data_IF_958218946370
#
_entry.id   IF_958218946370
#
_cell.length_a   1.000
_cell.length_b   1.000
_cell.length_c   1.000
_cell.angle_alpha   90.00
_cell.angle_beta   90.00
_cell.angle_gamma   90.00
#
_symmetry.space_group_name_H-M   'P 1'
#
loop_
_entity.id
_entity.type
_entity.pdbx_description
1 polymer ?
#
# COMPACT_ATOMS: atom_id res chain seq x y z
N UNK A 1 7.83 -11.29 -1.15
CA UNK A 1 7.02 -11.33 -1.85
C UNK A 1 5.86 -11.60 -2.04
N UNK A 2 4.50 -11.03 -2.96
CA UNK A 2 3.42 -11.23 -2.72
C UNK A 2 2.96 -12.81 -3.17
N UNK A 3 2.36 -13.72 -2.70
CA UNK A 3 1.90 -15.24 -2.90
C UNK A 3 0.44 -14.92 -3.24
N UNK A 4 -0.41 -14.06 -3.80
CA UNK A 4 -1.85 -13.45 -4.59
C UNK A 4 -1.60 -15.08 -5.49
N UNK A 5 -0.70 -14.74 -6.36
CA UNK A 5 -0.86 -15.61 -7.86
C UNK A 5 -1.01 -17.05 -7.43
N UNK A 6 -0.65 -17.34 -5.97
CA UNK A 6 -0.19 -18.44 -6.12
C UNK A 6 -1.88 -19.41 -5.23
N UNK A 7 -2.12 -18.49 -4.35
CA UNK A 7 -3.35 -18.55 -3.88
C UNK A 7 -4.90 -18.53 -4.62
N UNK A 8 -4.81 -17.89 -5.83
CA UNK A 8 -5.47 -17.44 -7.22
C UNK A 8 -5.61 -19.07 -7.93
N UNK A 9 -4.85 -19.62 -7.83
CA UNK A 9 -4.97 -21.05 -8.25
C UNK A 9 -5.57 -22.04 -7.83
N UNK A 10 -5.75 -22.32 -6.76
CA UNK A 10 -6.61 -22.66 -5.69
C UNK A 10 -8.02 -22.43 -5.41
N UNK A 11 -8.00 -21.40 -5.31
CA UNK A 11 -9.46 -20.60 -5.28
C UNK A 11 -10.72 -21.69 -5.61
N UNK A 12 -10.71 -22.03 -6.74
CA UNK A 12 -11.58 -23.06 -7.35
C UNK A 12 -12.18 -24.17 -6.49
N UNK A 13 -10.89 -24.89 -6.70
CA UNK A 13 -10.82 -26.21 -5.04
C UNK A 13 -11.40 -25.83 -3.76
N UNK A 14 -11.25 -24.93 -3.72
CA UNK A 14 -11.59 -24.21 -1.98
C UNK A 14 -12.93 -24.16 -2.08
N UNK A 15 -13.52 -23.42 -3.39
CA UNK A 15 -14.77 -23.59 -3.81
C UNK A 15 -15.36 -24.64 -3.79
N UNK A 16 -15.25 -25.52 -4.74
CA UNK A 16 -15.61 -26.99 -4.68
C UNK A 16 -15.97 -27.71 -3.37
N UNK A 17 -14.47 -27.65 -2.40
CA UNK A 17 -14.71 -27.89 -0.98
C UNK A 17 -16.22 -27.57 -0.28
N UNK A 18 -16.07 -26.30 -0.59
CA UNK A 18 -16.91 -25.72 -0.02
C UNK A 18 -18.38 -26.14 -0.64
N UNK A 19 -18.29 -26.53 -1.35
CA UNK A 19 -19.84 -27.05 -2.55
C UNK A 19 -19.91 -28.46 -2.05
N UNK A 20 -19.09 -29.60 -2.23
CA UNK A 20 -18.89 -30.78 -1.69
C UNK A 20 -19.26 -31.63 -0.56
N UNK A 21 -17.87 -30.81 0.76
CA UNK A 21 -18.17 -31.22 1.91
C UNK A 21 -18.27 -29.70 2.82
N UNK A 22 -18.99 -29.80 3.88
CA UNK A 22 -19.47 -29.62 4.81
C UNK A 22 -19.70 -28.22 4.85
N UNK A 23 -21.23 -28.29 4.79
CA UNK A 23 -22.20 -26.83 5.02
C UNK A 23 -21.61 -25.56 6.30
N UNK A 24 -20.64 -26.28 7.07
CA UNK A 24 -19.82 -25.31 7.85
C UNK A 24 -18.62 -24.17 7.38
N UNK A 25 -17.83 -25.28 6.24
CA UNK A 25 -16.44 -24.33 6.20
C UNK A 25 -16.73 -23.30 5.58
N UNK A 26 -17.39 -22.84 4.00
CA UNK A 26 -17.46 -21.52 4.43
C UNK A 26 -18.04 -20.47 5.30
N UNK A 27 -18.99 -20.83 6.41
CA UNK A 27 -19.27 -19.71 7.30
C UNK A 27 -17.79 -19.72 7.84
N UNK A 28 -16.82 -20.78 7.88
CA UNK A 28 -15.29 -20.59 8.99
C UNK A 28 -14.97 -19.55 8.20
N UNK A 29 -14.79 -19.75 6.58
CA UNK A 29 -13.92 -18.91 5.78
C UNK A 29 -14.08 -17.48 5.51
N UNK A 30 -15.34 -17.06 5.68
CA UNK A 30 -16.43 -15.78 5.96
C UNK A 30 -16.09 -15.06 7.56
N UNK A 31 -15.81 -16.12 8.06
CA UNK A 31 -14.96 -15.65 9.55
C UNK A 31 -13.53 -14.93 10.13
N UNK A 32 -13.57 -13.91 10.37
CA UNK A 32 -12.05 -13.68 10.78
C UNK A 32 -11.22 -13.93 11.27
N UNK A 33 -11.84 -14.54 12.88
CA UNK A 33 -10.74 -15.11 13.53
C UNK A 33 -10.32 -16.31 12.85
N UNK A 34 -10.97 -17.21 12.35
CA UNK A 34 -10.75 -18.35 11.41
C UNK A 34 -9.49 -18.10 10.52
N UNK A 35 -9.73 -16.98 10.09
CA UNK A 35 -8.89 -16.60 9.15
C UNK A 35 -7.57 -16.25 9.73
N UNK A 36 -7.56 -15.63 11.02
CA UNK A 36 -6.53 -15.46 10.99
C UNK A 36 -5.41 -16.53 11.55
N UNK A 37 -6.45 -17.28 12.70
CA UNK A 37 -5.89 -18.63 13.08
C UNK A 37 -5.46 -19.77 12.02
N UNK A 38 -6.26 -19.65 10.88
CA UNK A 38 -5.70 -20.68 9.82
C UNK A 38 -4.73 -20.10 8.67
N UNK A 39 -4.43 -18.85 8.27
CA UNK A 39 -3.92 -18.15 7.25
C UNK A 39 -2.86 -17.14 8.11
N UNK A 40 -3.53 -16.63 8.65
CA UNK A 40 -2.38 -15.16 9.22
C UNK A 40 -3.13 -14.18 8.73
N UNK A 41 -4.63 -14.07 8.36
CA UNK A 41 -5.37 -12.89 7.45
C UNK A 41 -5.77 -11.73 8.95
N UNK A 42 -6.07 -10.74 8.44
CA UNK A 42 -6.68 -10.06 9.68
C UNK A 42 -7.87 -9.67 8.91
N UNK A 43 -8.27 -10.34 8.10
CA UNK A 43 -9.87 -10.07 7.07
C UNK A 43 -10.17 -11.47 7.26
N UNK A 44 -11.30 -11.67 6.93
CA UNK A 44 -12.14 -13.04 6.49
C UNK A 44 -11.25 -13.31 4.86
N UNK A 45 -11.26 -14.79 4.61
CA UNK A 45 -10.68 -15.35 3.49
C UNK A 45 -12.21 -14.83 2.17
N UNK A 46 -13.14 -15.04 3.23
CA UNK A 46 -14.31 -14.94 2.04
C UNK A 46 -15.13 -13.90 2.80
N UNK A 47 -15.56 -13.07 1.95
CA UNK A 47 -16.98 -11.65 2.37
C UNK A 47 -17.78 -11.64 1.45
N UNK A 48 -18.63 -11.74 1.78
CA UNK A 48 -20.15 -11.27 0.49
C UNK A 48 -19.80 -10.12 -0.05
N UNK A 49 -19.87 -9.64 -0.92
CA UNK A 49 -20.14 -8.65 -1.65
C UNK A 49 -21.30 -6.88 -1.31
N UNK A 50 -22.32 -7.84 -0.83
CA UNK A 50 -23.07 -6.93 -0.28
C UNK A 50 -22.91 -6.90 1.24
N UNK A 51 -21.64 -7.24 1.73
CA UNK A 51 -21.18 -6.91 3.12
C UNK A 51 -19.86 -6.05 2.32
N UNK A 52 -19.26 -5.76 1.69
CA UNK A 52 -18.30 -5.21 1.36
C UNK A 52 -18.05 -3.69 1.67
N UNK A 53 -17.68 -2.71 1.93
CA UNK A 53 -18.03 -1.10 2.89
C UNK A 53 -16.78 -0.98 1.80
N UNK A 54 -16.88 0.94 1.67
CA UNK A 54 -15.82 1.09 0.55
C UNK A 54 -14.43 0.64 1.30
N UNK A 55 -14.49 1.25 2.49
CA UNK A 55 -13.03 1.14 3.39
C UNK A 55 -12.34 -0.15 2.95
N UNK A 56 -13.01 -1.27 3.00
CA UNK A 56 -13.17 -2.48 2.69
C UNK A 56 -12.45 -3.68 1.32
N UNK A 57 -13.04 -2.30 0.65
CA UNK A 57 -13.16 -2.40 -0.72
C UNK A 57 -11.78 -3.46 -1.68
N UNK A 58 -10.68 -2.25 -1.08
CA UNK A 58 -9.23 -2.47 -1.34
C UNK A 58 -8.50 -3.84 -0.79
N UNK A 59 -9.37 -4.27 0.21
CA UNK A 59 -8.53 -5.81 1.17
C UNK A 59 -9.39 -6.98 0.11
N UNK A 60 -10.28 -6.90 -0.88
CA UNK A 60 -10.69 -7.82 -1.37
C UNK A 60 -10.24 -7.84 -3.26
N UNK A 61 -9.98 -9.15 -3.70
CA UNK A 61 -10.07 -8.75 -5.25
C UNK A 61 -11.35 -9.02 -5.57
N UNK A 62 -11.11 -8.05 -6.72
CA UNK A 62 -12.32 -7.77 -7.56
C UNK A 62 -13.31 -8.51 -8.47
N UNK A 63 -12.52 -9.91 -8.28
CA UNK A 63 -13.06 -10.69 -8.61
C UNK A 63 -14.67 -11.36 -7.56
N UNK A 64 -15.32 -11.70 -8.11
CA UNK A 64 -17.38 -12.20 -7.39
C UNK A 64 -16.88 -13.76 -7.52
N UNK A 65 -16.97 -14.85 -7.33
CA UNK A 65 -16.88 -16.36 -7.05
C UNK A 65 -18.67 -16.35 -6.69
N UNK A 66 -19.21 -17.18 -6.93
CA UNK A 66 -20.57 -17.89 -6.44
C UNK A 66 -19.77 -19.00 -5.63
N UNK A 67 -20.48 -19.14 -4.12
CA UNK A 67 -20.16 -20.45 -3.47
C UNK A 67 -22.06 -20.81 -2.69
N UNK A 68 -22.52 -21.90 -2.73
CA UNK A 68 -23.90 -22.16 -2.22
C UNK A 68 -24.78 -20.98 -2.60
N UNK A 69 -24.39 -20.09 -3.25
CA UNK A 69 -25.88 -19.20 -3.79
C UNK A 69 -25.18 -17.88 -2.97
N UNK A 70 -24.10 -17.62 -2.54
CA UNK A 70 -23.66 -16.30 -1.91
C UNK A 70 -23.12 -15.58 -3.21
N UNK A 71 -22.86 -14.33 -3.60
CA UNK A 71 -21.96 -14.16 -4.19
C UNK A 71 -20.05 -13.38 -3.33
N UNK A 72 -19.32 -13.90 -3.11
CA UNK A 72 -18.38 -13.31 -2.63
C UNK A 72 -16.84 -12.81 -3.23
N UNK A 73 -16.12 -12.42 -2.56
CA UNK A 73 -14.38 -11.87 -2.90
C UNK A 73 -13.76 -12.58 -1.75
N UNK A 74 -12.38 -12.60 -2.50
CA UNK A 74 -11.58 -13.06 -1.92
C UNK A 74 -10.20 -12.41 -1.10
N UNK A 75 -10.16 -12.80 -0.20
CA UNK A 75 -9.40 -11.44 0.40
C UNK A 75 -7.97 -11.41 -0.50
N UNK A 76 -7.23 -10.21 -0.82
CA UNK A 76 -6.51 -9.68 -1.33
C UNK A 76 -4.92 -9.89 -0.68
N UNK A 77 -5.07 -9.85 0.71
CA UNK A 77 -3.52 -9.65 1.73
C UNK A 77 -2.80 -10.71 1.75
N UNK A 78 -2.09 -11.19 0.59
CA UNK A 78 -1.38 -12.72 0.40
C UNK A 78 0.15 -12.23 0.30
N UNK A 79 1.01 -12.74 1.16
CA UNK A 79 2.47 -12.14 1.28
C UNK A 79 3.33 -14.06 1.26
N UNK A 80 4.77 -13.61 1.39
CA UNK A 80 5.48 -14.71 1.85
C UNK A 80 5.03 -15.33 3.40
N UNK A 81 4.73 -14.36 3.81
CA UNK A 81 4.57 -14.98 5.47
C UNK A 81 3.75 -15.83 5.63
N UNK A 82 2.41 -15.90 4.70
CA UNK A 82 1.22 -16.36 4.71
C UNK A 82 1.01 -18.09 3.95
N UNK A 83 2.35 -17.93 3.69
CA UNK A 83 2.67 -19.40 2.75
C UNK A 83 2.65 -20.76 3.26
N UNK A 84 3.34 -20.61 4.14
CA UNK A 84 3.22 -22.06 5.36
C UNK A 84 1.85 -22.75 6.05
N UNK A 85 1.54 -21.34 6.41
CA UNK A 85 0.13 -21.39 6.66
C UNK A 85 -1.16 -21.79 5.68
N UNK A 86 -1.13 -21.39 4.49
CA UNK A 86 -1.78 -21.75 3.67
C UNK A 86 -1.22 -23.40 2.98
N UNK A 87 -0.33 -23.65 2.52
CA UNK A 87 0.38 -24.57 2.90
C UNK A 87 -0.16 -25.61 3.46
N UNK A 88 -0.31 -25.67 4.74
CA UNK A 88 -1.38 -26.70 5.69
C UNK A 88 -2.43 -26.59 5.06
N UNK A 89 -3.30 -25.87 5.40
CA UNK A 89 -4.47 -25.21 4.84
C UNK A 89 -4.56 -26.47 3.77
N UNK A 90 -3.94 -26.38 2.83
CA UNK A 90 -4.32 -26.92 1.53
C UNK A 90 -4.19 -28.67 1.81
N UNK A 91 -2.72 -28.89 2.47
CA UNK A 91 -2.13 -30.58 2.70
C UNK A 91 -3.86 -30.85 3.67
N UNK A 92 -4.30 -30.09 5.12
CA UNK A 92 -5.60 -30.97 5.73
C UNK A 92 -6.73 -31.19 5.32
N UNK A 93 -6.61 -30.24 3.78
CA UNK A 93 -7.98 -30.47 2.99
C UNK A 93 -8.06 -31.37 1.86
N UNK A 94 -6.81 -31.86 1.19
CA UNK A 94 -6.53 -32.77 1.01
C UNK A 94 -6.38 -32.09 -0.79
N UNK A 95 -6.38 -30.89 -0.76
CA UNK A 95 -6.21 -29.83 -2.19
C UNK A 95 -4.50 -30.05 -3.14
N UNK A 96 -4.53 -30.76 -3.78
CA UNK A 96 -3.36 -31.05 -4.74
C UNK A 96 -3.16 -30.04 -5.76
N UNK A 97 -2.19 -29.88 -6.02
CA UNK A 97 -2.05 -29.13 -7.23
C UNK A 97 -2.44 -29.32 -8.57
N UNK A 98 -3.16 -30.94 -8.19
CA UNK A 98 -3.80 -31.94 -9.88
C UNK A 98 -4.88 -31.47 -9.97
N UNK A 99 -5.00 -30.28 -10.21
CA UNK A 99 -6.08 -30.08 -11.73
C UNK A 99 -5.73 -28.66 -12.42
N UNK A 100 -4.51 -28.58 -13.34
CA UNK A 100 -4.56 -27.84 -14.19
C UNK A 100 -5.58 -28.21 -15.21
N UNK A 101 -6.30 -27.16 -15.30
CA UNK A 101 -7.00 -26.32 -17.18
C UNK A 101 -8.53 -27.28 -17.00
N UNK A 102 -9.15 -26.11 -16.21
CA UNK A 102 -10.13 -25.77 -17.74
C UNK A 102 -11.48 -24.35 -17.01
N UNK A 103 -11.13 -23.30 -17.42
CA UNK A 103 -12.41 -22.19 -18.16
C UNK A 103 -13.45 -22.00 -16.83
N UNK A 104 -13.01 -21.89 -15.52
CA UNK A 104 -13.77 -21.34 -14.97
C UNK A 104 -13.28 -20.02 -13.67
N UNK A 105 -12.24 -19.55 -14.34
CA UNK A 105 -11.97 -18.10 -14.15
C UNK A 105 -12.45 -17.61 -14.74
N UNK A 106 -13.36 -16.14 -13.80
CA UNK A 106 -14.13 -15.97 -14.52
C UNK A 106 -13.45 -14.73 -15.16
N UNK A 107 -13.61 -14.24 -16.58
CA UNK A 107 -13.09 -13.79 -17.42
C UNK A 107 -12.70 -12.44 -16.83
N UNK A 108 -11.66 -12.02 -17.00
CA UNK A 108 -11.29 -10.43 -16.16
C UNK A 108 -12.17 -9.62 -16.80
N UNK A 109 -13.18 -9.00 -15.62
CA UNK A 109 -13.92 -7.89 -16.73
C UNK A 109 -13.52 -7.41 -17.47
N UNK A 110 -13.61 -7.60 -18.77
CA UNK A 110 -12.88 -6.46 -19.56
C UNK A 110 -12.78 -4.98 -18.85
N UNK A 111 -11.68 -4.87 -18.40
CA UNK A 111 -11.26 -3.58 -18.00
C UNK A 111 -10.47 -2.54 -19.42
N UNK A 112 -12.09 -2.15 -20.13
CA UNK A 112 -11.59 -1.36 -20.94
C UNK A 112 -10.63 -0.30 -20.96
N UNK A 113 -9.69 -0.54 -21.77
CA UNK A 113 -8.41 0.11 -21.64
C UNK A 113 -7.27 0.15 -20.77
N UNK A 114 -6.96 -0.83 -20.41
CA UNK A 114 -5.57 -1.02 -19.62
C UNK A 114 -4.76 -0.53 -20.65
N UNK A 115 -4.16 0.64 -20.62
CA UNK A 115 -3.21 1.63 -21.49
C UNK A 115 -1.78 0.80 -21.06
N UNK A 116 -1.21 -0.05 -21.64
CA UNK A 116 -0.14 -0.67 -20.89
C UNK A 116 1.45 0.51 -20.83
N UNK A 117 1.72 0.52 -19.69
CA UNK A 117 3.13 1.57 -18.87
C UNK A 117 2.55 2.60 -19.15
N UNK A 118 0.63 2.80 -18.61
CA UNK A 118 0.09 4.46 -18.34
C UNK A 118 0.77 4.69 -17.26
N UNK A 119 1.20 6.15 -17.11
CA UNK A 119 1.37 6.79 -15.61
C UNK A 119 -0.13 6.80 -15.07
N UNK A 120 -0.25 6.31 -13.49
CA UNK A 120 -1.37 6.65 -12.43
C UNK A 120 -1.91 7.93 -12.33
N UNK A 121 -2.90 8.40 -12.51
CA UNK A 121 -3.06 9.78 -11.92
C UNK A 121 -2.51 10.21 -10.38
N UNK A 122 -2.99 8.95 -9.63
CA UNK A 122 -2.40 9.21 -8.67
C UNK A 122 -0.86 9.61 -8.04
N UNK A 123 -0.07 9.25 -9.06
CA UNK A 123 1.45 9.77 -9.23
C UNK A 123 1.73 11.61 -9.16
N UNK A 124 0.98 12.11 -10.06
CA UNK A 124 0.59 13.69 -10.05
C UNK A 124 0.12 14.14 -8.57
N UNK A 125 -1.03 13.53 -8.11
CA UNK A 125 -1.89 13.57 -6.96
C UNK A 125 -0.52 13.95 -6.02
N UNK A 126 0.27 12.37 -5.23
CA UNK A 126 1.25 12.69 -4.74
C UNK A 126 2.38 13.40 -4.79
N UNK A 127 2.50 13.69 -6.29
CA UNK A 127 3.72 15.27 -6.23
C UNK A 127 2.63 16.54 -5.99
N UNK A 128 2.16 16.72 -6.26
CA UNK A 128 0.91 17.75 -4.88
C UNK A 128 1.16 17.49 -3.54
N UNK A 129 0.72 16.76 -3.25
CA UNK A 129 1.06 16.38 -1.62
C UNK A 129 2.30 16.60 -1.01
N UNK A 130 3.20 16.41 -2.16
CA UNK A 130 4.64 16.37 -1.58
C UNK A 130 5.34 17.80 -1.99
N UNK A 131 4.77 18.83 -2.83
CA UNK A 131 4.78 19.90 -3.27
C UNK A 131 4.48 20.83 -2.13
N UNK A 132 2.89 20.87 -1.73
CA UNK A 132 2.48 20.96 -0.35
C UNK A 132 3.53 21.17 0.68
N UNK A 133 3.37 19.62 0.98
CA UNK A 133 4.92 19.27 2.61
C UNK A 133 5.86 19.87 2.37
N UNK A 134 6.64 20.49 1.38
CA UNK A 134 7.98 21.25 0.60
C UNK A 134 7.48 22.39 1.27
N UNK A 135 6.66 23.30 0.63
CA UNK A 135 6.71 24.97 0.67
C UNK A 135 5.71 25.49 1.96
N UNK A 136 5.47 24.40 2.82
CA UNK A 136 4.69 24.76 4.31
C UNK A 136 5.51 25.51 5.14
N UNK A 137 4.94 26.58 5.45
CA UNK A 137 5.97 27.42 6.55
C UNK A 137 6.87 28.63 5.52
N UNK A 138 7.70 29.25 6.33
CA UNK A 138 8.92 30.05 5.75
C UNK A 138 10.23 30.11 5.82
N UNK A 139 10.64 28.71 6.20
CA UNK A 139 11.43 28.07 6.44
C UNK A 139 12.37 27.69 5.44
N UNK A 140 13.83 28.08 5.08
CA UNK A 140 14.49 27.52 3.98
C UNK A 140 15.73 26.81 4.40
N UNK A 141 15.59 25.76 3.35
CA UNK A 141 16.59 24.66 3.79
C UNK A 141 17.55 24.73 2.69
N UNK A 142 18.92 25.02 3.33
CA UNK A 142 19.58 24.98 2.20
C UNK A 142 21.09 24.29 2.17
N UNK A 143 21.66 24.34 0.75
CA UNK A 143 22.94 22.63 0.80
C UNK A 143 24.24 23.35 2.15
N UNK A 144 24.19 24.64 2.52
CA UNK A 144 24.83 24.67 3.88
C UNK A 144 23.81 23.90 5.15
N UNK A 145 22.79 23.85 5.83
CA UNK A 145 22.05 22.96 6.08
C UNK A 145 22.33 21.53 6.02
N UNK A 146 21.98 21.22 4.98
CA UNK A 146 22.13 19.68 4.25
C UNK A 146 24.02 19.23 4.92
N UNK A 147 24.65 20.12 4.48
CA UNK A 147 26.02 19.70 4.91
C UNK A 147 26.19 19.56 6.06
N UNK A 148 25.46 20.44 7.21
CA UNK A 148 25.50 20.39 8.87
C UNK A 148 24.79 19.35 9.59
N UNK A 149 23.99 19.04 8.34
CA UNK A 149 22.88 17.53 8.89
C UNK A 149 23.77 16.54 8.38
N UNK A 150 24.62 15.98 7.73
CA UNK A 150 25.94 14.84 7.41
C UNK A 150 26.83 14.91 8.35
N UNK A 151 27.62 16.03 8.79
CA UNK A 151 28.26 16.37 9.95
C UNK A 151 28.11 15.80 11.14
N UNK A 152 26.81 16.35 11.57
CA UNK A 152 25.73 15.94 12.40
C UNK A 152 25.90 14.68 12.99
N UNK A 153 25.38 13.59 11.62
CA UNK A 153 25.78 12.28 11.48
C UNK A 153 27.02 11.60 11.17
N UNK A 154 28.20 12.17 11.35
CA UNK A 154 29.51 11.87 11.25
C UNK A 154 29.37 11.36 9.94
N UNK A 155 28.85 11.69 9.07
CA UNK A 155 29.01 11.22 7.40
C UNK A 155 28.53 9.90 7.46
N UNK A 156 27.93 8.99 8.14
CA UNK A 156 27.10 8.01 8.18
C UNK A 156 25.70 7.67 8.37
N UNK A 157 25.27 6.81 7.85
CA UNK A 157 23.53 6.23 7.70
C UNK A 157 22.99 6.99 9.25
N UNK A 158 21.86 7.62 8.88
CA UNK A 158 21.20 8.13 10.47
C UNK A 158 20.54 6.79 10.94
N UNK A 159 20.17 5.65 10.11
CA UNK A 159 19.63 4.10 10.69
C UNK A 159 20.48 3.22 10.82
N UNK A 160 21.72 2.94 9.87
CA UNK A 160 22.12 1.69 10.03
C UNK A 160 23.62 2.07 10.89
N UNK A 161 23.75 3.17 10.83
CA UNK A 161 25.48 4.05 11.20
C UNK A 161 26.45 4.06 10.49
N UNK A 162 26.35 2.65 9.33
CA UNK A 162 27.44 2.49 8.62
C UNK A 162 28.24 3.55 7.49
N UNK A 163 29.17 4.00 7.20
CA UNK A 163 29.56 4.77 6.00
C UNK A 163 29.42 4.09 4.61
N UNK A 164 28.77 5.11 3.69
CA UNK A 164 28.30 4.62 2.24
C UNK A 164 27.87 5.99 1.46
N UNK A 165 27.61 5.49 0.42
CA UNK A 165 26.48 6.18 -0.44
C UNK A 165 25.63 7.11 0.22
N UNK A 166 25.47 8.29 0.98
CA UNK A 166 24.10 8.72 1.54
C UNK A 166 23.22 9.47 0.28
N UNK A 167 21.86 9.26 0.86
CA UNK A 167 20.96 9.86 -0.24
C UNK A 167 20.04 10.52 0.94
N UNK A 168 19.30 11.57 0.78
CA UNK A 168 18.29 12.21 1.54
C UNK A 168 17.16 11.56 1.89
N UNK A 169 17.22 11.81 2.99
CA UNK A 169 15.82 10.94 3.71
C UNK A 169 14.70 11.54 4.38
N UNK A 170 13.71 11.20 4.28
CA UNK A 170 12.96 11.58 5.47
C UNK A 170 12.80 10.80 6.38
N UNK A 171 12.79 11.01 7.42
CA UNK A 171 12.57 10.69 8.93
C UNK A 171 11.03 10.07 9.02
N UNK A 172 9.89 11.26 8.70
CA UNK A 172 8.54 11.19 8.60
C UNK A 172 8.53 11.42 7.24
N UNK A 173 7.72 9.95 6.48
CA UNK A 173 7.19 10.11 5.44
C UNK A 173 6.29 11.17 4.36
N UNK A 174 6.59 12.05 3.76
CA UNK A 174 6.14 12.78 2.45
C UNK A 174 4.99 12.23 1.98
N UNK A 175 3.68 12.54 2.96
CA UNK A 175 2.19 11.91 2.22
C UNK A 175 0.77 12.22 3.51
N UNK A 176 0.15 12.10 2.24
CA UNK A 176 -1.43 12.81 3.26
C UNK A 176 -1.53 11.60 4.58
N UNK A 177 -0.72 11.14 5.01
CA UNK A 177 -1.70 10.43 6.17
C UNK A 177 -0.50 10.40 7.35
N UNK A 178 0.96 10.97 6.90
CA UNK A 178 2.44 11.20 7.96
C UNK A 178 2.83 12.61 8.18
N UNK A 179 2.34 13.26 6.75
CA UNK A 179 2.57 14.30 6.82
C UNK A 179 4.10 14.93 7.12
N UNK A 180 4.95 14.15 6.84
CA UNK A 180 6.25 14.77 6.73
C UNK A 180 6.58 15.62 5.98
N UNK A 181 7.43 16.85 6.70
CA UNK A 181 7.33 18.36 5.65
C UNK A 181 8.63 18.11 5.00
N UNK A 182 9.05 18.65 4.26
CA UNK A 182 10.73 18.60 3.45
C UNK A 182 12.06 19.74 4.34
N UNK A 183 11.72 19.70 5.40
CA UNK A 183 12.10 20.23 6.25
C UNK A 183 13.58 19.82 7.06
N UNK A 184 14.13 21.15 7.42
CA UNK A 184 15.52 20.64 8.40
C UNK A 184 14.96 20.28 9.92
N UNK A 185 15.98 18.64 10.02
CA UNK A 185 14.92 17.99 11.59
C UNK A 185 14.04 16.66 11.13
N UNK A 186 13.30 16.83 9.40
CA UNK A 186 12.85 15.73 9.04
C UNK A 186 13.47 15.12 8.02
N UNK A 187 14.87 15.21 7.61
CA UNK A 187 15.73 15.15 6.50
C UNK A 187 17.30 14.74 7.43
N UNK A 188 17.51 13.39 7.25
CA UNK A 188 18.78 12.56 7.44
C UNK A 188 19.37 11.95 6.00
N UNK A 189 20.68 12.29 6.20
CA UNK A 189 21.64 11.06 5.16
C UNK A 189 21.19 9.61 5.39
N UNK A 190 20.82 8.70 4.82
CA UNK A 190 20.20 7.24 4.50
C UNK A 190 21.25 6.93 3.16
N UNK A 191 21.80 5.33 3.44
CA UNK A 191 22.79 4.92 2.70
C UNK A 191 21.54 4.38 1.58
N UNK A 192 21.56 4.05 0.62
CA UNK A 192 20.52 3.12 -0.11
C UNK A 192 19.54 1.85 0.21
N UNK A 193 20.32 0.94 1.08
CA UNK A 193 19.78 0.02 1.18
C UNK A 193 19.13 0.24 2.44
N UNK A 194 19.02 1.24 2.98
CA UNK A 194 18.16 1.84 4.10
C UNK A 194 16.84 2.65 4.00
N UNK A 195 17.15 3.16 2.82
CA UNK A 195 16.35 4.67 2.04
C UNK A 195 15.10 3.69 1.82
N UNK A 196 15.61 2.44 0.61
CA UNK A 196 14.45 1.55 -0.48
C UNK A 196 14.25 0.51 1.01
N UNK A 197 14.72 0.35 1.79
CA UNK A 197 14.13 -0.62 3.11
C UNK A 197 12.87 -0.09 4.06
N UNK A 198 13.10 1.28 4.01
CA UNK A 198 12.38 2.12 4.37
C UNK A 198 11.25 2.18 3.97
N UNK A 199 11.68 3.22 3.00
CA UNK A 199 10.06 3.07 1.93
C UNK A 199 9.28 4.50 2.40
N UNK A 200 7.99 4.05 2.59
CA UNK A 200 6.76 4.87 3.23
C UNK A 200 6.86 4.59 4.46
N UNK A 201 7.65 3.79 5.58
CA UNK A 201 7.38 4.04 6.92
C UNK A 201 7.81 5.14 7.40
N UNK A 202 7.70 5.31 8.41
CA UNK A 202 8.12 5.99 9.95
C UNK A 202 9.58 6.06 10.02
N UNK A 203 10.64 6.54 10.63
CA UNK A 203 11.51 6.09 11.25
C UNK A 203 10.90 5.25 12.14
N UNK A 204 10.45 5.59 13.44
CA UNK A 204 9.59 4.38 14.40
C UNK A 204 9.65 2.82 14.09
N UNK A 205 8.70 3.00 13.00
CA UNK A 205 8.37 1.65 12.47
C UNK A 205 9.66 1.27 11.92
N UNK A 206 10.29 1.66 11.26
CA UNK A 206 11.52 0.79 10.37
C UNK A 206 13.02 0.57 11.23
N UNK A 207 12.86 1.11 12.41
CA UNK A 207 13.78 0.87 13.29
C UNK A 207 13.23 0.50 14.34
N UNK A 208 11.87 -0.47 14.83
CA UNK A 208 11.44 -1.14 15.35
C UNK A 208 12.50 -2.11 16.30
N UNK A 209 13.03 -1.69 17.82
CA UNK A 209 13.83 -2.82 18.05
C UNK A 209 15.41 -2.34 18.27
N UNK A 210 15.90 -1.41 17.67
CA UNK A 210 16.87 0.10 17.63
C UNK A 210 17.15 1.17 18.49
N UNK A 211 16.96 1.22 19.38
CA UNK A 211 16.22 2.11 20.43
C UNK A 211 17.41 2.74 20.34
N UNK A 212 18.87 2.84 20.29
CA UNK A 212 19.93 3.67 19.90
C UNK A 212 19.86 4.13 18.93
N UNK A 213 19.33 3.70 17.77
CA UNK A 213 19.47 4.40 16.06
C UNK A 213 18.20 5.81 16.59
N UNK A 214 16.90 5.20 17.39
CA UNK A 214 16.25 5.86 17.37
C UNK A 214 15.85 7.19 18.45
N UNK A 215 16.88 6.79 19.45
CA UNK A 215 16.96 8.19 20.17
C UNK A 215 18.24 9.26 19.42
N UNK A 216 19.19 8.82 18.77
CA UNK A 216 19.88 9.63 17.84
C UNK A 216 18.90 10.81 16.93
N UNK A 217 18.10 9.55 15.92
CA UNK A 217 17.13 10.55 15.52
C UNK A 217 16.08 11.87 16.26
N UNK A 218 15.79 11.09 17.25
CA UNK A 218 14.68 11.69 17.91
C UNK A 218 15.82 13.08 18.80
N UNK A 219 16.48 12.93 19.23
CA UNK A 219 17.66 14.23 19.47
C UNK A 219 18.32 14.74 18.57
N UNK A 220 18.29 14.58 17.25
CA UNK A 220 18.52 15.38 15.83
C UNK A 220 17.32 16.07 15.61
N UNK A 221 16.47 15.76 15.81
CA UNK A 221 14.76 16.55 16.07
C UNK A 221 14.40 17.56 16.35
N UNK A 222 14.76 17.26 17.81
CA UNK A 222 14.59 18.03 18.89
C UNK A 222 16.18 19.13 18.70
N UNK A 223 17.43 18.94 18.41
CA UNK A 223 18.17 20.36 18.05
C UNK A 223 17.88 20.89 16.59
N UNK A 224 16.84 20.46 16.44
CA UNK A 224 16.60 21.29 15.00
C UNK A 224 15.17 21.68 15.45
N UNK A 225 14.32 21.91 16.70
CA UNK A 225 13.56 22.34 16.67
C UNK A 225 12.26 21.77 15.86
N UNK A 226 12.59 20.43 15.40
CA UNK A 226 11.39 19.88 14.19
C UNK A 226 10.45 19.31 14.98
N UNK A 227 9.18 19.44 15.08
CA UNK A 227 7.79 18.80 15.60
C UNK A 227 7.55 18.20 14.38
N UNK A 228 7.23 16.95 14.33
CA UNK A 228 6.10 16.21 13.09
C UNK A 228 4.67 17.11 13.45
N UNK A 229 4.02 17.22 12.36
CA UNK A 229 2.72 17.83 12.26
C UNK A 229 2.12 16.47 12.28
N UNK A 230 1.37 16.92 13.75
CA UNK A 230 -0.08 15.78 14.25
C UNK A 230 -1.48 15.50 14.24
N UNK A 231 -1.76 16.19 13.23
CA UNK A 231 -3.44 17.10 12.62
C UNK A 231 -4.40 16.43 11.65
N UNK A 232 -5.47 15.96 12.10
CA UNK A 232 -6.25 15.32 11.56
C UNK A 232 -6.57 16.00 10.12
N UNK A 233 -6.93 17.67 10.55
CA UNK A 233 -7.71 18.57 9.45
C UNK A 233 -6.91 18.94 8.24
N UNK A 234 -5.46 18.64 8.68
CA UNK A 234 -4.09 18.89 7.51
C UNK A 234 -4.25 17.44 6.70
N UNK A 235 -4.33 16.40 7.71
CA UNK A 235 -4.63 15.12 6.84
C UNK A 235 -5.55 14.69 5.77
N UNK A 236 -6.80 15.68 6.62
CA UNK A 236 -7.92 16.08 5.40
C UNK A 236 -8.18 16.73 4.18
N UNK A 237 -7.33 17.51 4.61
CA UNK A 237 -7.21 18.67 2.95
C UNK A 237 -5.98 18.46 2.42
N UNK A 238 -4.64 17.71 2.84
CA UNK A 238 -3.89 16.87 1.79
C UNK A 238 -4.81 15.83 1.14
N UNK A 239 -5.91 15.25 1.63
CA UNK A 239 -6.72 14.09 1.22
C UNK A 239 -7.56 15.16 -0.11
N UNK A 240 -8.26 15.88 0.24
CA UNK A 240 -9.13 16.96 -0.85
C UNK A 240 -8.33 17.46 -1.71
N UNK A 241 -7.03 17.83 -2.04
CA UNK A 241 -6.28 18.07 -2.85
C UNK A 241 -5.39 17.31 -3.36
N UNK A 242 -5.27 16.13 -3.20
CA UNK A 242 -5.08 14.55 -3.45
C UNK A 242 -6.24 14.41 -4.98
N UNK A 243 -7.57 14.13 -4.58
CA UNK A 243 -8.94 13.96 -4.92
C UNK A 243 -9.05 14.91 -6.16
N UNK A 244 -8.52 16.37 -5.72
CA UNK A 244 -8.85 17.43 -6.51
C UNK A 244 -8.24 17.04 -8.21
N UNK A 245 -6.99 16.59 -8.07
CA UNK A 245 -6.14 15.99 -9.21
C UNK A 245 -6.96 15.55 -9.93
N UNK A 246 -7.43 14.25 -9.55
CA UNK A 246 -7.81 13.45 -10.36
C UNK A 246 -9.24 13.73 -10.64
N UNK A 247 -10.05 14.74 -10.24
CA UNK A 247 -11.30 14.97 -10.47
C UNK A 247 -10.92 15.88 -11.90
N UNK A 248 -9.94 16.95 -11.57
CA UNK A 248 -9.61 18.08 -12.79
C UNK A 248 -9.11 16.94 -14.07
N UNK A 249 -8.55 15.76 -13.97
CA UNK A 249 -8.01 15.63 -14.70
C UNK A 249 -9.23 14.60 -15.84
N UNK A 250 -9.77 13.80 -15.36
CA UNK A 250 -10.97 13.62 -15.66
C UNK A 250 -11.98 14.44 -16.38
N UNK A 251 -12.45 15.98 -15.84
CA UNK A 251 -12.81 16.73 -16.19
C UNK A 251 -12.48 17.13 -17.85
N UNK A 252 -11.06 17.44 -17.98
CA UNK A 252 -10.52 17.52 -19.21
C UNK A 252 -10.57 16.69 -19.84
N UNK A 253 -10.33 14.65 -19.57
CA UNK A 253 -10.12 14.21 -20.77
C UNK A 253 -12.01 14.09 -21.32
N UNK A 254 -12.95 13.93 -20.61
CA UNK A 254 -14.04 14.15 -20.81
C UNK A 254 -14.46 15.37 -21.74
N UNK A 255 -14.05 16.31 -21.61
CA UNK A 255 -14.18 17.73 -22.51
C UNK A 255 -13.01 17.56 -24.22
N UNK A 256 -12.43 17.05 -23.87
CA UNK A 256 -11.26 16.59 -24.56
C UNK A 256 -11.98 15.33 -25.39
N UNK A 257 -12.58 14.56 -25.09
CA UNK A 257 -13.33 13.05 -25.84
C UNK A 257 -14.34 14.22 -26.42
N UNK A 258 -14.94 14.52 -25.97
CA UNK A 258 -16.38 15.59 -26.70
C UNK A 258 -15.87 16.45 -27.63
N UNK A 259 -14.78 16.79 -27.33
CA UNK A 259 -14.16 17.52 -28.72
C UNK A 259 -13.94 16.77 -29.91
N UNK A 260 -13.34 15.81 -30.18
CA UNK A 260 -12.56 14.58 -30.70
C UNK A 260 -13.68 13.81 -31.66
N UNK A 261 -14.56 13.24 -30.94
CA UNK A 261 -15.92 13.04 -31.31
C UNK A 261 -16.39 13.78 -32.29
N UNK A 262 -17.41 15.13 -31.99
CA UNK A 262 -17.47 15.76 -32.63
C UNK A 262 -17.09 16.29 -33.97
N UNK A 263 -15.37 16.24 -34.02
CA UNK A 263 -14.75 16.24 -35.42
C UNK A 263 -14.70 14.93 -35.97
N UNK A 264 -15.32 13.94 -35.72
CA UNK A 264 -15.27 12.68 -36.35
C UNK A 264 -16.77 12.71 -37.53
N UNK A 265 -17.56 13.55 -37.71
CA UNK A 265 -18.80 13.61 -37.99
C UNK A 265 -19.02 14.66 -39.26
N UNK A 266 -18.26 15.42 -39.23
CA UNK A 266 -17.42 16.30 -40.62
C UNK A 266 -16.93 15.89 -41.07
#
# INVERSE_FOLDING_TARGET
MAIGKYVQVHIISIIELCESTDANLLSQLKNKEFSNKTFGLSFPFFKEVKEIDEKSNVRYWSTVYSVCNQQVRVCSQWYALHQARFDKFLEANRISESNLVNDLSPQPKEIINKRYKYRAIGNASNILVRNILSSLGNESFTKVDWQKTIEYFDHNCAYCGQKGDIEMDHIIPMNKSSLGEHKIGNIVPSCKPCNRKKHDKSYTDFLKGNSAATQRIDSYMESRNYNPIRNKKVSEFLRLAYDEVATLAERYIDIINEKLDNNSTE
#
